data_IF_881715059398
#
_entry.id   IF_881715059398
#
_cell.length_a   1.000
_cell.length_b   1.000
_cell.length_c   1.000
_cell.angle_alpha   90.00
_cell.angle_beta   90.00
_cell.angle_gamma   90.00
#
_symmetry.space_group_name_H-M   'P 1'
#
loop_
_entity.id
_entity.type
_entity.pdbx_description
1 polymer ?
#
# COMPACT_ATOMS: atom_id res chain seq x y z
N UNK A 1 9.46 16.47 0.68
CA UNK A 1 8.94 15.34 0.70
C UNK A 1 7.94 14.70 -0.40
N UNK A 2 8.86 13.66 -1.19
CA UNK A 2 7.79 12.52 -2.44
C UNK A 2 7.00 11.52 -1.61
N UNK A 3 5.45 10.91 -1.88
CA UNK A 3 5.33 10.32 -1.30
C UNK A 3 4.13 9.72 -1.80
N UNK A 4 4.29 8.22 -1.99
CA UNK A 4 3.82 7.81 -3.17
C UNK A 4 2.75 6.20 -2.34
N UNK A 5 1.77 5.70 -3.18
CA UNK A 5 1.36 4.57 -2.72
C UNK A 5 1.16 3.79 -3.81
N UNK A 6 1.10 2.60 -4.18
CA UNK A 6 0.40 1.55 -4.89
C UNK A 6 0.02 0.16 -4.38
N UNK A 7 -0.93 0.13 -4.60
CA UNK A 7 -1.50 -1.47 -4.41
C UNK A 7 -0.70 -2.16 -5.91
N UNK A 8 -0.03 -3.15 -5.44
CA UNK A 8 0.63 -3.89 -7.00
C UNK A 8 -0.12 -4.89 -7.54
N UNK A 9 -0.95 -5.26 -6.97
CA UNK A 9 -1.71 -6.48 -7.60
C UNK A 9 -1.17 -7.56 -7.47
N UNK A 10 -0.14 -7.96 -6.40
CA UNK A 10 0.28 -9.23 -6.64
C UNK A 10 1.11 -9.51 -7.83
N UNK A 11 1.65 -8.40 -8.12
CA UNK A 11 2.88 -8.00 -9.44
C UNK A 11 1.89 -8.32 -10.68
N UNK A 12 0.76 -8.51 -10.65
CA UNK A 12 -0.19 -8.88 -11.87
C UNK A 12 -0.51 -7.81 -12.89
N UNK A 13 -0.72 -7.59 -14.10
CA UNK A 13 -1.30 -6.88 -15.09
C UNK A 13 -2.64 -6.30 -14.91
N UNK A 14 -2.80 -5.46 -16.09
CA UNK A 14 -4.51 -5.49 -16.11
C UNK A 14 -4.57 -5.49 -18.09
N UNK A 15 -5.10 -6.07 -18.65
CA UNK A 15 -5.22 -7.34 -17.68
C UNK A 15 -4.49 -8.58 -17.20
N UNK A 16 -5.11 -9.54 -16.32
CA UNK A 16 -3.86 -10.51 -15.62
C UNK A 16 -3.02 -11.43 -16.55
N UNK A 17 -1.61 -11.10 -16.35
CA UNK A 17 -1.17 -11.93 -17.11
C UNK A 17 -0.25 -13.08 -16.38
N UNK A 18 0.34 -14.12 -17.15
CA UNK A 18 1.40 -15.13 -16.62
C UNK A 18 2.55 -15.07 -15.50
N UNK A 19 3.05 -13.90 -15.81
CA UNK A 19 4.13 -13.58 -15.18
C UNK A 19 4.17 -12.42 -14.16
N UNK A 20 4.75 -12.71 -13.35
CA UNK A 20 4.86 -11.27 -12.22
C UNK A 20 5.38 -10.59 -12.85
N UNK A 21 4.94 -8.94 -12.48
CA UNK A 21 5.86 -8.38 -12.91
C UNK A 21 6.51 -7.11 -11.74
N UNK A 22 6.26 -7.96 -10.49
CA UNK A 22 6.44 -6.75 -9.41
C UNK A 22 8.12 -6.32 -9.12
N UNK A 23 9.18 -6.98 -9.73
CA UNK A 23 9.98 -6.20 -9.39
C UNK A 23 10.13 -4.89 -10.45
N UNK A 24 9.52 -5.04 -11.65
CA UNK A 24 9.47 -3.88 -12.66
C UNK A 24 8.81 -2.76 -12.10
N UNK A 25 7.28 -3.38 -11.28
CA UNK A 25 6.78 -2.28 -10.56
C UNK A 25 7.76 -1.58 -9.33
N UNK A 26 7.84 -2.12 -8.49
CA UNK A 26 9.15 -1.90 -7.34
C UNK A 26 10.30 -0.46 -8.21
N UNK A 27 10.86 -0.80 -8.58
CA UNK A 27 11.97 0.07 -9.80
C UNK A 27 11.31 1.50 -10.40
N UNK A 28 10.26 1.20 -11.34
CA UNK A 28 9.39 2.27 -11.71
C UNK A 28 8.99 2.89 -10.73
N UNK A 29 8.50 2.51 -9.55
CA UNK A 29 7.87 3.75 -8.13
C UNK A 29 8.81 3.62 -7.46
N UNK A 30 10.30 3.57 -7.92
CA UNK A 30 11.27 4.41 -6.95
C UNK A 30 12.39 4.81 -8.30
N UNK A 31 12.17 5.20 -9.19
CA UNK A 31 12.67 5.68 -10.37
C UNK A 31 13.20 6.63 -9.88
N UNK A 32 12.15 7.93 -9.44
CA UNK A 32 12.56 8.47 -9.12
C UNK A 32 12.55 9.56 -7.51
N UNK A 33 13.28 7.84 -6.91
CA UNK A 33 13.65 8.19 -5.44
C UNK A 33 12.25 8.70 -5.03
N UNK A 34 11.44 8.40 -4.63
CA UNK A 34 10.29 8.85 -3.46
C UNK A 34 11.12 8.74 -2.28
N UNK A 35 10.94 9.70 -1.31
CA UNK A 35 11.12 9.68 -0.17
C UNK A 35 10.34 8.52 0.85
N UNK A 36 9.48 7.89 0.42
CA UNK A 36 8.40 7.23 1.09
C UNK A 36 7.18 6.59 -0.25
N UNK A 37 7.38 5.06 0.23
CA UNK A 37 6.67 4.19 -1.24
C UNK A 37 5.91 3.15 0.01
N UNK A 38 4.37 3.53 0.02
CA UNK A 38 3.69 2.76 0.55
C UNK A 38 3.28 1.65 -0.62
N UNK A 39 3.25 0.68 -0.21
CA UNK A 39 2.72 -0.92 -1.49
C UNK A 39 1.44 -1.58 -0.31
N UNK A 40 0.63 -2.25 -1.11
CA UNK A 40 -0.61 -2.62 -0.69
C UNK A 40 -0.53 -4.01 -1.48
N UNK A 41 -0.89 -5.06 -1.50
CA UNK A 41 -1.24 -7.09 -2.18
C UNK A 41 0.38 -7.07 -2.21
N UNK A 42 1.57 -6.65 -1.50
CA UNK A 42 2.97 -7.37 -1.46
C UNK A 42 2.98 -9.16 -1.53
N UNK A 43 3.02 -9.74 -2.49
CA UNK A 43 3.19 -11.32 -1.90
C UNK A 43 4.57 -11.45 -0.96
N UNK A 44 4.35 -12.50 -0.11
CA UNK A 44 4.98 -12.96 1.11
C UNK A 44 6.63 -13.21 0.39
N UNK A 45 6.69 -14.06 -0.35
CA UNK A 45 7.96 -14.12 -0.95
C UNK A 45 8.81 -12.94 -1.36
N UNK A 46 8.35 -11.89 -1.64
CA UNK A 46 8.95 -10.81 -2.33
C UNK A 46 9.40 -9.96 -1.23
N UNK A 47 8.60 -9.91 0.11
CA UNK A 47 9.35 -8.88 1.68
C UNK A 47 10.71 -9.07 1.53
N UNK A 48 11.33 -10.01 0.90
CA UNK A 48 12.96 -10.09 1.17
C UNK A 48 13.79 -9.30 0.13
N UNK A 49 13.22 -9.08 -1.28
CA UNK A 49 13.38 -8.49 -2.35
C UNK A 49 13.31 -7.13 -2.40
N UNK A 50 12.31 -6.62 -1.73
CA UNK A 50 11.72 -5.20 -2.08
C UNK A 50 13.35 -4.40 -1.25
N UNK A 51 14.23 -4.25 -0.59
CA UNK A 51 15.45 -3.46 -0.24
C UNK A 51 16.06 -3.06 -1.48
N UNK A 52 16.40 -4.51 -2.49
CA UNK A 52 17.32 -4.96 -3.09
C UNK A 52 16.80 -4.21 -4.57
N UNK A 53 15.39 -4.46 -5.16
CA UNK A 53 14.54 -3.85 -6.02
C UNK A 53 14.46 -2.26 -5.80
N UNK A 54 14.14 -1.50 -4.87
CA UNK A 54 14.24 -0.46 -4.44
C UNK A 54 14.75 0.54 -4.12
N UNK A 55 15.89 -0.08 -3.52
CA UNK A 55 16.74 0.67 -2.48
C UNK A 55 16.44 1.37 -1.62
N UNK A 56 15.59 0.57 -0.70
CA UNK A 56 14.67 1.89 0.30
C UNK A 56 14.88 0.78 0.91
N UNK A 57 15.27 1.17 2.54
CA UNK A 57 14.53 0.60 3.61
C UNK A 57 13.36 -0.07 3.78
N UNK A 58 12.71 -1.11 4.60
CA UNK A 58 11.41 -1.65 4.46
C UNK A 58 10.85 -2.10 5.73
N UNK A 59 9.54 -1.52 6.21
CA UNK A 59 8.76 -1.93 6.77
C UNK A 59 7.55 -2.83 6.89
N UNK A 60 6.99 -3.66 7.49
CA UNK A 60 5.80 -4.32 6.45
C UNK A 60 5.07 -5.04 7.63
N UNK A 61 3.42 -4.80 7.00
CA UNK A 61 3.07 -6.10 8.20
C UNK A 61 2.53 -7.13 7.42
N UNK A 62 1.93 -8.68 8.15
CA UNK A 62 1.34 -9.72 7.06
C UNK A 62 -0.09 -9.52 7.46
N UNK A 63 -0.60 -9.66 6.02
CA UNK A 63 -1.92 -9.24 6.03
C UNK A 63 -2.74 -10.70 5.63
N UNK A 64 -2.06 -11.76 5.10
CA UNK A 64 -2.40 -13.10 5.19
C UNK A 64 -1.55 -13.96 4.73
N UNK A 65 -1.33 -15.00 5.52
CA UNK A 65 -0.42 -16.34 5.67
C UNK A 65 -0.77 -17.11 4.48
N UNK A 66 0.11 -17.48 3.93
CA UNK A 66 0.16 -18.51 2.78
C UNK A 66 -0.58 -20.27 3.12
N UNK A 67 -1.42 -20.63 2.38
CA UNK A 67 -2.31 -21.35 2.61
C UNK A 67 -1.46 -22.71 2.37
N UNK A 68 -0.49 -22.53 1.90
CA UNK A 68 0.31 -24.51 2.53
C UNK A 68 1.72 -24.32 2.83
N UNK A 69 1.80 -25.55 3.92
CA UNK A 69 2.94 -26.28 4.03
C UNK A 69 3.26 -26.75 3.11
N UNK A 70 5.07 -26.54 3.25
CA UNK A 70 5.98 -26.52 2.00
C UNK A 70 6.07 -27.96 0.94
N UNK A 71 4.98 -28.81 1.43
CA UNK A 71 5.52 -30.40 0.87
C UNK A 71 4.93 -30.66 -0.11
N UNK A 72 3.71 -29.80 -0.82
CA UNK A 72 2.88 -30.03 -2.15
C UNK A 72 3.35 -29.07 -3.21
N UNK A 73 4.20 -28.06 -3.02
CA UNK A 73 4.11 -26.54 -3.94
C UNK A 73 4.66 -26.80 -5.46
N UNK A 74 5.46 -27.76 -5.19
CA UNK A 74 7.04 -28.06 -6.52
C UNK A 74 6.33 -28.49 -8.16
N UNK A 75 5.47 -28.97 -7.80
CA UNK A 75 4.97 -29.58 -9.03
C UNK A 75 3.90 -28.57 -9.85
N UNK A 76 2.94 -28.27 -8.81
CA UNK A 76 1.71 -26.80 -9.56
C UNK A 76 1.73 -25.68 -9.69
N UNK A 77 3.25 -24.86 -8.98
CA UNK A 77 3.86 -23.71 -9.43
C UNK A 77 4.14 -23.59 -10.82
N UNK A 78 4.65 -24.47 -11.97
CA UNK A 78 4.77 -24.61 -12.77
C UNK A 78 3.54 -24.24 -13.84
N UNK A 79 2.88 -24.47 -13.82
CA UNK A 79 1.49 -24.52 -14.93
C UNK A 79 0.50 -23.16 -14.49
N UNK A 80 -0.11 -22.68 -13.72
CA UNK A 80 -0.69 -21.60 -14.08
C UNK A 80 -0.48 -20.39 -12.94
N UNK A 81 0.50 -19.42 -12.90
CA UNK A 81 0.77 -18.69 -12.30
C UNK A 81 -0.39 -17.15 -11.99
N UNK A 82 -0.92 -17.48 -12.25
CA UNK A 82 -1.78 -15.97 -12.71
C UNK A 82 -3.01 -15.70 -11.45
N UNK A 83 -3.63 -17.04 -11.29
CA UNK A 83 -4.75 -17.25 -9.86
C UNK A 83 -4.47 -17.92 -9.17
N UNK A 84 -3.88 -19.09 -9.30
CA UNK A 84 -3.32 -19.90 -7.45
C UNK A 84 -2.50 -19.36 -6.65
N UNK A 85 -1.63 -18.23 -7.53
CA UNK A 85 -0.79 -17.56 -6.36
C UNK A 85 -0.97 -16.66 -5.55
N UNK A 86 -2.15 -16.13 -5.52
CA UNK A 86 -2.74 -15.16 -4.49
C UNK A 86 -3.17 -15.92 -3.09
N UNK A 87 -3.68 -16.93 -3.39
CA UNK A 87 -3.99 -17.80 -1.69
C UNK A 87 -2.72 -18.51 -1.39
N UNK A 88 -1.74 -19.02 -2.13
CA UNK A 88 -0.75 -19.57 -2.02
C UNK A 88 0.47 -19.13 -1.58
N UNK A 89 0.43 -17.78 -1.72
CA UNK A 89 1.58 -16.81 -1.65
C UNK A 89 1.65 -15.93 -0.32
N UNK A 90 0.57 -15.46 -0.04
CA UNK A 90 0.09 -15.07 1.11
C UNK A 90 0.28 -13.22 0.72
N UNK A 91 0.14 -12.54 1.99
CA UNK A 91 -0.63 -10.63 1.46
C UNK A 91 0.62 -10.01 2.98
N UNK A 92 1.02 -9.14 2.18
CA UNK A 92 1.62 -7.89 3.33
C UNK A 92 1.41 -6.92 2.59
N UNK A 93 1.01 -5.44 3.32
CA UNK A 93 1.68 -4.60 3.01
C UNK A 93 2.62 -3.71 3.86
N UNK A 94 3.37 -2.82 2.90
CA UNK A 94 5.18 -2.48 3.41
C UNK A 94 5.22 -0.95 3.50
N UNK A 95 5.55 -0.28 3.88
CA UNK A 95 6.26 1.00 4.06
C UNK A 95 7.79 0.86 3.45
N UNK A 96 8.35 1.89 2.31
CA UNK A 96 9.49 1.45 1.86
C UNK A 96 9.84 3.18 2.40
N UNK A 97 11.08 2.83 2.90
CA UNK A 97 11.44 4.79 3.15
C UNK A 97 13.22 4.92 2.24
N UNK A 98 13.53 6.00 1.87
CA UNK A 98 14.55 6.54 1.20
C UNK A 98 15.80 6.70 2.00
N UNK A 99 17.03 6.56 1.52
CA UNK A 99 18.21 6.16 2.85
C UNK A 99 18.32 7.63 3.41
N UNK A 100 18.90 7.57 4.46
CA UNK A 100 18.21 8.63 5.38
C UNK A 100 17.09 8.92 5.74
N UNK A 101 15.80 8.22 5.71
CA UNK A 101 14.77 7.89 6.51
C UNK A 101 15.00 6.77 7.55
N UNK A 102 15.05 7.09 8.51
CA UNK A 102 15.28 5.74 9.61
C UNK A 102 13.96 5.35 10.64
N UNK A 103 13.62 4.27 10.74
CA UNK A 103 12.49 4.22 11.25
C UNK A 103 12.73 4.00 12.80
N UNK A 104 12.01 5.20 13.61
CA UNK A 104 12.33 5.21 14.83
C UNK A 104 11.50 4.11 15.89
N UNK A 105 10.51 3.83 15.38
CA UNK A 105 8.91 2.48 15.81
C UNK A 105 8.38 2.30 14.72
N UNK A 106 8.27 1.37 14.85
CA UNK A 106 6.39 0.71 13.81
C UNK A 106 5.62 -0.18 14.53
N UNK A 107 4.65 0.09 14.53
CA UNK A 107 2.94 0.23 15.05
C UNK A 107 1.95 -0.65 14.27
N UNK A 108 1.29 -1.42 14.43
CA UNK A 108 0.26 -1.91 13.82
C UNK A 108 -0.79 -2.09 14.53
N UNK A 109 -1.94 -1.62 13.84
CA UNK A 109 -3.48 -1.25 14.34
C UNK A 109 -4.44 -3.17 12.91
N UNK A 110 -5.20 -3.93 13.83
CA UNK A 110 -5.97 -4.76 12.50
C UNK A 110 -7.21 -3.45 13.07
N UNK A 111 -7.39 -3.21 11.67
CA UNK A 111 -8.55 -2.09 11.54
C UNK A 111 -10.15 -2.93 10.84
N UNK A 112 -10.35 -3.87 10.62
CA UNK A 112 -11.31 -4.74 10.07
C UNK A 112 -12.30 -5.55 11.71
N UNK A 113 -13.25 -5.31 11.68
CA UNK A 113 -14.45 -6.64 13.03
C UNK A 113 -14.21 -7.42 12.32
N UNK A 114 -12.79 -8.09 12.46
CA UNK A 114 -12.70 -9.77 12.57
C UNK A 114 -12.89 -10.36 11.74
N UNK A 115 -12.94 -10.09 10.39
CA UNK A 115 -12.66 -10.79 9.07
C UNK A 115 -11.95 -11.81 8.54
N UNK A 116 -12.20 -12.77 7.96
CA UNK A 116 -11.21 -14.04 7.78
C UNK A 116 -9.75 -13.60 7.19
N UNK A 117 -10.08 -12.72 6.06
CA UNK A 117 -8.54 -11.80 5.90
C UNK A 117 -8.72 -10.53 6.72
N UNK A 118 -7.82 -10.71 7.29
CA UNK A 118 -7.56 -9.14 8.24
C UNK A 118 -6.85 -8.03 7.71
N UNK A 119 -7.22 -7.06 7.70
CA UNK A 119 -6.82 -5.77 7.04
C UNK A 119 -5.94 -5.08 8.57
N UNK A 120 -5.15 -4.62 8.04
CA UNK A 120 -4.32 -3.51 8.97
C UNK A 120 -4.10 -2.68 8.38
N UNK A 121 -3.96 -1.31 9.36
CA UNK A 121 -2.94 -0.44 9.25
C UNK A 121 -1.62 -0.29 9.70
N UNK A 122 -0.53 -0.16 9.15
CA UNK A 122 0.65 -0.20 9.87
C UNK A 122 1.29 1.27 10.07
N UNK A 123 1.91 1.93 10.63
CA UNK A 123 2.61 3.45 11.12
C UNK A 123 4.02 3.12 11.69
N UNK A 124 4.59 4.25 10.65
CA UNK A 124 6.26 4.05 11.28
C UNK A 124 6.26 5.50 11.43
N UNK A 125 7.19 5.46 12.91
CA UNK A 125 7.36 7.13 13.39
C UNK A 125 9.00 6.69 12.91
N UNK A 126 9.11 8.49 12.42
CA UNK A 126 10.34 8.98 11.42
C UNK A 126 10.39 10.10 12.70
N UNK A 127 11.65 10.94 12.99
CA UNK A 127 12.02 12.00 13.56
C UNK A 127 11.27 13.04 12.35
N UNK A 128 10.31 13.92 13.32
CA UNK A 128 9.27 14.45 13.48
C UNK A 128 8.13 14.31 12.25
N UNK A 129 7.83 13.05 12.28
CA UNK A 129 6.69 12.66 11.21
C UNK A 129 6.24 11.01 11.47
N UNK A 130 5.06 10.98 11.19
CA UNK A 130 4.35 9.98 11.30
C UNK A 130 4.14 9.06 9.35
N UNK A 131 4.60 8.22 9.62
CA UNK A 131 3.86 7.38 8.04
C UNK A 131 3.08 6.31 8.48
N UNK A 132 1.76 6.29 7.79
CA UNK A 132 0.74 5.47 7.95
C UNK A 132 0.46 4.55 6.53
N UNK A 133 0.34 2.68 6.43
CA UNK A 133 0.09 2.20 5.22
C UNK A 133 -1.30 1.54 5.89
N UNK A 134 -2.58 1.84 5.02
CA UNK A 134 -3.28 0.57 4.78
C UNK A 134 -4.26 0.07 3.53
N UNK A 135 -4.86 -0.78 3.58
CA UNK A 135 -5.23 -1.54 2.02
C UNK A 135 -6.93 -2.04 2.89
N UNK A 136 -7.83 -0.63 2.86
CA UNK A 136 -9.27 -1.42 3.79
C UNK A 136 -10.06 -2.51 2.25
N UNK A 137 -10.78 -2.85 3.66
CA UNK A 137 -11.68 -3.97 2.63
C UNK A 137 -12.64 -3.10 1.62
N UNK A 138 -12.46 -4.29 0.38
CA UNK A 138 -13.16 -4.01 -1.08
C UNK A 138 -14.54 -4.27 -0.93
N UNK A 139 -15.68 -3.53 -0.19
CA UNK A 139 -16.94 -3.77 -0.77
C UNK A 139 -17.47 -2.30 -1.05
N UNK A 140 -17.82 -2.45 -2.06
CA UNK A 140 -18.67 -1.73 -2.78
C UNK A 140 -19.42 -1.53 -2.93
N UNK A 141 -20.69 -1.98 -1.96
CA UNK A 141 -22.01 -2.33 -1.82
C UNK A 141 -21.85 -1.83 -0.45
N UNK A 142 -21.50 -2.07 0.68
CA UNK A 142 -21.34 -1.36 1.88
C UNK A 142 -19.82 -0.33 2.14
N UNK A 143 -20.16 0.70 1.52
CA UNK A 143 -18.78 1.72 1.84
C UNK A 143 -18.74 2.18 2.70
N UNK A 144 -19.85 1.99 4.18
CA UNK A 144 -20.07 2.48 5.41
C UNK A 144 -18.64 1.27 6.01
N UNK A 145 -18.29 0.32 5.76
CA UNK A 145 -17.18 -0.94 6.11
C UNK A 145 -16.20 -0.20 6.06
N UNK A 146 -15.28 -0.05 5.10
CA UNK A 146 -14.10 0.50 4.72
C UNK A 146 -14.16 2.17 5.35
N UNK A 147 -15.32 2.39 5.29
CA UNK A 147 -15.23 3.77 5.95
C UNK A 147 -14.78 4.04 7.41
N UNK A 148 -15.61 3.20 8.14
CA UNK A 148 -15.51 2.48 9.37
C UNK A 148 -13.57 2.47 9.71
N UNK A 149 -13.53 1.34 8.87
CA UNK A 149 -12.06 0.86 8.88
C UNK A 149 -10.82 2.35 8.81
N UNK A 150 -11.29 3.03 7.87
CA UNK A 150 -10.32 4.53 7.97
C UNK A 150 -10.62 5.18 9.00
N UNK A 151 -12.00 5.27 10.10
CA UNK A 151 -11.91 6.44 11.11
C UNK A 151 -10.79 5.53 12.35
N UNK A 152 -11.20 4.18 12.47
CA UNK A 152 -10.26 3.42 13.18
C UNK A 152 -8.50 3.53 12.69
N UNK A 153 -8.17 3.56 11.77
CA UNK A 153 -6.82 3.75 10.98
C UNK A 153 -6.70 5.34 11.19
N UNK A 154 -7.34 6.51 11.41
CA UNK A 154 -6.76 7.21 11.27
C UNK A 154 -6.96 8.13 12.84
N UNK A 155 -7.61 7.81 13.76
CA UNK A 155 -7.84 7.55 15.34
C UNK A 155 -5.96 6.72 15.64
N UNK A 156 -5.96 5.54 15.12
CA UNK A 156 -4.95 4.85 15.22
C UNK A 156 -3.29 5.61 15.22
N UNK A 157 -3.40 6.43 13.50
CA UNK A 157 -2.25 6.98 13.46
C UNK A 157 -2.28 8.57 14.10
N UNK A 158 -3.03 8.83 14.77
CA UNK A 158 -3.42 10.30 15.27
C UNK A 158 -2.64 10.24 16.85
N UNK A 159 -2.88 8.80 17.53
CA UNK A 159 -2.44 8.53 18.65
C UNK A 159 -0.88 8.21 18.37
N UNK A 160 -0.38 7.27 17.36
CA UNK A 160 0.98 7.16 17.22
C UNK A 160 1.68 8.45 17.11
N UNK A 161 1.04 9.85 16.21
CA UNK A 161 1.99 11.00 15.93
C UNK A 161 1.56 11.41 16.94
N UNK A 162 1.10 11.64 17.87
CA UNK A 162 1.42 12.50 19.27
C UNK A 162 1.43 13.65 19.34
N UNK A 163 1.00 14.50 18.36
CA UNK A 163 0.73 16.09 18.07
C UNK A 163 2.31 16.34 16.82
N UNK A 164 2.65 15.01 16.45
CA UNK A 164 3.41 14.93 15.10
C UNK A 164 2.47 14.96 14.00
N UNK A 165 2.78 15.89 12.81
CA UNK A 165 2.76 15.53 11.75
C UNK A 165 2.52 14.11 11.06
N UNK A 166 1.72 13.79 10.37
CA UNK A 166 1.52 12.28 9.67
C UNK A 166 0.97 12.37 8.49
N UNK A 167 1.04 11.24 8.13
CA UNK A 167 0.40 10.83 6.72
C UNK A 167 -0.53 9.42 6.51
N UNK A 168 -1.56 9.13 5.73
CA UNK A 168 -2.32 8.23 6.19
C UNK A 168 -2.28 7.64 4.47
N UNK A 169 -1.50 6.54 4.18
CA UNK A 169 -1.26 6.09 2.73
C UNK A 169 -1.99 5.06 2.42
N UNK A 170 -2.75 4.81 1.20
CA UNK A 170 -2.61 3.19 1.03
C UNK A 170 -4.04 2.89 -0.23
N UNK A 171 -4.64 1.59 -0.23
CA UNK A 171 -5.59 1.71 -0.81
C UNK A 171 -6.55 1.19 -0.07
N UNK A 172 -8.17 2.71 0.11
CA UNK A 172 -8.88 3.06 1.33
C UNK A 172 -10.07 2.23 0.90
N UNK A 173 -10.19 1.44 -0.55
CA UNK A 173 -11.34 1.12 -1.41
C UNK A 173 -12.66 2.14 -1.06
N UNK A 174 -12.51 3.36 -1.22
CA UNK A 174 -13.17 4.59 -1.15
C UNK A 174 -13.43 5.49 -2.10
N UNK A 175 -14.06 5.96 -2.86
CA UNK A 175 -14.36 7.09 -3.58
C UNK A 175 -14.70 8.11 -2.66
N UNK A 176 -13.75 9.35 -2.83
CA UNK A 176 -13.86 10.44 -2.67
C UNK A 176 -15.53 10.94 -1.55
N UNK A 177 -16.29 10.55 -2.28
CA UNK A 177 -17.68 10.80 -1.66
C UNK A 177 -17.95 10.17 -1.10
N UNK A 178 -17.42 8.97 -0.31
CA UNK A 178 -17.54 8.13 0.77
C UNK A 178 -16.40 7.91 1.99
N UNK A 179 -15.35 8.54 1.44
CA UNK A 179 -14.59 8.90 2.42
C UNK A 179 -14.99 9.83 3.22
N UNK A 180 -14.90 9.61 5.17
CA UNK A 180 -15.58 10.56 5.67
C UNK A 180 -14.61 12.08 5.94
N UNK A 181 -15.32 12.78 6.45
CA UNK A 181 -14.66 14.45 6.57
C UNK A 181 -13.92 13.88 7.39
N UNK A 182 -11.98 14.02 7.06
CA UNK A 182 -11.09 13.99 8.59
C UNK A 182 -10.96 15.54 8.43
N UNK A 183 -11.10 15.87 9.68
CA UNK A 183 -10.26 17.33 10.24
C UNK A 183 -8.90 17.42 10.09
N UNK A 184 -8.76 18.57 9.47
CA UNK A 184 -7.03 18.95 9.15
C UNK A 184 -6.58 17.95 8.93
N UNK A 185 -6.56 17.06 7.77
CA UNK A 185 -6.34 16.10 6.34
C UNK A 185 -6.35 16.67 5.58
N UNK A 186 -5.29 16.25 4.36
CA UNK A 186 -5.61 17.13 3.16
C UNK A 186 -6.62 16.76 2.39
N UNK A 187 -6.85 17.09 0.78
CA UNK A 187 -7.57 17.02 -0.23
C UNK A 187 -7.97 15.27 -0.24
N UNK A 188 -8.68 15.13 -0.72
CA UNK A 188 -8.86 13.55 -0.94
C UNK A 188 -8.43 13.52 -2.77
N UNK A 189 -8.30 12.09 -3.20
CA UNK A 189 -8.04 11.84 -4.41
C UNK A 189 -9.41 11.75 -5.08
N UNK A 190 -9.14 11.60 -6.94
CA UNK A 190 -10.69 10.91 -6.99
C UNK A 190 -10.89 9.44 -7.28
N UNK A 191 -9.71 9.07 -7.14
CA UNK A 191 -9.87 7.35 -7.14
C UNK A 191 -10.12 6.55 -5.54
N UNK A 192 -9.46 5.57 -5.25
CA UNK A 192 -9.72 4.76 -3.91
C UNK A 192 -8.69 4.98 -3.34
N UNK A 193 -7.23 5.05 -4.51
CA UNK A 193 -5.94 5.09 -3.58
C UNK A 193 -5.69 6.91 -3.05
N UNK A 194 -5.08 7.13 -1.69
CA UNK A 194 -4.67 7.96 -1.81
C UNK A 194 -3.65 8.35 -0.82
N UNK A 195 -3.20 9.64 -0.41
CA UNK A 195 -2.11 9.87 0.11
C UNK A 195 -2.83 11.29 0.89
N UNK A 196 -3.40 11.19 2.16
CA UNK A 196 -3.94 12.40 3.38
C UNK A 196 -2.84 13.06 4.42
N UNK A 197 -2.59 14.31 4.37
CA UNK A 197 -1.24 14.59 5.12
C UNK A 197 -1.79 15.52 5.94
N UNK A 198 -1.49 15.36 7.54
CA UNK A 198 -2.36 16.34 8.20
C UNK A 198 -1.01 17.13 9.45
N UNK A 199 -1.11 18.05 9.07
CA UNK A 199 -0.07 19.26 10.23
C UNK A 199 1.60 19.43 9.37
N UNK A 200 1.10 19.51 8.01
CA UNK A 200 1.71 20.13 6.98
C UNK A 200 1.06 20.51 5.44
N UNK A 201 1.92 21.62 5.10
CA UNK A 201 1.09 21.53 3.52
C UNK A 201 1.37 20.56 2.60
N UNK A 202 0.53 20.02 2.21
CA UNK A 202 0.38 19.13 0.74
C UNK A 202 0.18 19.49 -0.80
N UNK A 203 0.64 18.95 -2.05
CA UNK A 203 0.40 18.91 -3.21
C UNK A 203 -1.40 18.91 -3.36
N UNK A 204 -1.73 18.99 -4.54
CA UNK A 204 -2.86 17.96 -4.63
C UNK A 204 -2.51 16.54 -4.94
N UNK A 205 -3.61 15.05 -4.75
CA UNK A 205 -3.00 14.37 -5.02
C UNK A 205 -2.88 14.31 -6.68
N UNK A 206 -1.53 13.59 -7.12
CA UNK A 206 -1.50 13.03 -8.54
C UNK A 206 -1.72 11.43 -9.00
N UNK A 207 -2.31 11.31 -9.85
CA UNK A 207 -2.67 9.92 -10.18
C UNK A 207 -1.67 9.84 -11.31
N UNK A 208 -0.77 8.55 -11.30
CA UNK A 208 -0.02 8.29 -12.77
C UNK A 208 -1.16 8.11 -14.06
N UNK A 209 -0.53 8.64 -14.75
CA UNK A 209 -1.25 8.12 -16.10
C UNK A 209 -1.03 6.59 -16.35
N UNK A 210 -1.82 5.65 -17.34
CA UNK A 210 -1.61 4.75 -17.76
C UNK A 210 -0.80 5.03 -18.26
N UNK A 211 -0.02 5.62 -19.38
CA UNK A 211 1.16 6.05 -20.54
C UNK A 211 2.48 5.23 -19.34
N UNK A 212 2.60 6.03 -18.36
CA UNK A 212 3.26 5.77 -17.85
C UNK A 212 4.12 4.52 -16.85
N UNK A 213 2.47 3.67 -16.62
CA UNK A 213 2.43 2.46 -16.02
C UNK A 213 2.15 1.30 -17.24
N UNK A 214 3.09 1.77 -18.42
CA UNK A 214 3.03 0.64 -19.49
C UNK A 214 3.48 0.12 -19.73
N UNK A 215 3.94 -2.03 -19.69
CA UNK A 215 5.37 -2.40 -19.83
C UNK A 215 4.88 -3.74 -20.70
N UNK A 216 5.15 -3.76 -21.98
CA UNK A 216 5.37 -4.83 -22.99
C UNK A 216 3.83 -5.12 -23.48
N UNK A 217 2.67 -4.01 -23.62
CA UNK A 217 1.33 -3.34 -23.91
C UNK A 217 0.54 -3.61 -23.00
N UNK A 218 0.62 -4.24 -21.72
CA UNK A 218 -0.23 -4.00 -20.58
C UNK A 218 0.19 -3.24 -19.65
N UNK A 219 -0.99 -2.72 -18.82
CA UNK A 219 -0.96 -2.07 -17.94
C UNK A 219 -0.46 -2.51 -16.63
N UNK A 220 0.73 -2.20 -15.92
CA UNK A 220 1.12 -2.67 -14.38
C UNK A 220 -0.22 -2.43 -13.47
N UNK A 221 -0.49 -3.38 -12.81
CA UNK A 221 -1.72 -3.38 -11.77
C UNK A 221 -3.21 -2.83 -12.31
N UNK A 222 -3.99 -2.62 -12.23
CA UNK A 222 -5.31 -2.43 -11.90
C UNK A 222 -5.39 -1.21 -11.44
N UNK A 223 -4.32 -0.97 -10.65
CA UNK A 223 -4.57 0.07 -9.88
C UNK A 223 -3.25 1.55 -10.02
N UNK A 224 -3.31 2.67 -10.23
CA UNK A 224 -2.45 3.63 -10.55
C UNK A 224 -1.59 3.92 -9.30
N UNK A 225 -0.31 4.21 -9.26
CA UNK A 225 0.29 4.78 -8.10
C UNK A 225 0.00 6.26 -8.64
N UNK A 226 -0.49 6.62 -6.93
CA UNK A 226 -0.78 7.98 -6.44
C UNK A 226 0.40 8.57 -5.36
N UNK A 227 0.09 9.87 -6.09
CA UNK A 227 1.46 10.61 -5.01
C UNK A 227 1.43 12.51 -4.45
N UNK A 228 2.07 12.33 -3.49
CA UNK A 228 1.92 13.99 -2.75
C UNK A 228 3.14 14.55 -2.64
N UNK A 229 3.43 15.75 -3.02
CA UNK A 229 4.36 16.46 -2.49
C UNK A 229 4.37 17.25 -1.02
N UNK A 230 4.82 17.23 0.20
CA UNK A 230 4.90 17.42 1.44
C UNK A 230 5.63 18.44 1.47
N UNK A 231 5.67 20.13 1.84
CA UNK A 231 6.09 20.59 2.29
C UNK A 231 6.62 20.46 3.93
#
# INVERSE_FOLDING_TARGET
>A
MLVRSWNLFHGNTFPPGRRSRLEWMVRLATEDRPDVLCLQEVPLWALSRLPGWGGMSMRSVVTRRAALGTWLGGAITRLNNGLFRSALAGQANAILLSPGLDALAHHTLRIDERREEPRFCHAVRLDGLVVANLHATNDFRRPQVPAAELGRAESFVTDVAGGLPCILAGDFNLRANHVPELAGWSARGPGIDHVLVRGLSASPLAVWPVKRRRHNGAVLSDHAPVEVTIG
#
